data_IF_757953583149
#
_entry.id   IF_757953583149
#
_cell.length_a   1.000
_cell.length_b   1.000
_cell.length_c   1.000
_cell.angle_alpha   90.00
_cell.angle_beta   90.00
_cell.angle_gamma   90.00
#
_symmetry.space_group_name_H-M   'P 1'
#
loop_
_entity.id
_entity.type
_entity.pdbx_description
1 polymer ?
#
# COMPACT_ATOMS: atom_id res chain seq x y z
N UNK A 1 5.29 -20.17 22.62
CA UNK A 1 4.38 -19.59 22.50
C UNK A 1 4.10 -18.23 21.57
N UNK A 2 5.10 -17.88 21.21
CA UNK A 2 5.49 -17.00 20.14
C UNK A 2 4.88 -17.55 18.51
N UNK A 3 4.80 -19.07 18.43
CA UNK A 3 4.07 -19.17 17.30
C UNK A 3 2.77 -19.14 17.13
N UNK A 4 2.07 -19.26 17.92
CA UNK A 4 0.88 -18.78 18.17
C UNK A 4 0.57 -17.28 17.87
N UNK A 5 1.62 -16.55 18.72
CA UNK A 5 1.23 -15.02 18.75
C UNK A 5 1.41 -15.03 17.04
N UNK A 6 2.61 -15.00 16.48
CA UNK A 6 3.13 -15.12 14.51
C UNK A 6 1.27 -15.58 14.09
N UNK A 7 1.62 -16.87 14.39
CA UNK A 7 0.52 -17.49 13.72
C UNK A 7 -1.30 -16.75 13.66
N UNK A 8 -1.46 -15.84 14.87
CA UNK A 8 -2.93 -15.17 15.02
C UNK A 8 -2.48 -13.64 14.59
N UNK A 9 -1.32 -13.31 14.50
CA UNK A 9 -1.67 -11.88 13.83
C UNK A 9 -0.91 -11.94 12.70
N UNK A 10 -0.58 -13.21 12.10
CA UNK A 10 -0.61 -13.18 10.46
C UNK A 10 -2.00 -13.47 9.74
N UNK A 11 -3.05 -14.33 10.31
CA UNK A 11 -3.90 -14.58 9.96
C UNK A 11 -5.20 -13.42 10.07
N UNK A 12 -4.86 -12.42 11.28
CA UNK A 12 -5.60 -11.14 11.64
C UNK A 12 -5.21 -10.15 10.19
N UNK A 13 -4.10 -10.47 9.81
CA UNK A 13 -3.16 -9.11 9.08
C UNK A 13 -3.81 -9.77 7.62
N UNK A 14 -3.95 -10.80 7.10
CA UNK A 14 -4.52 -11.34 6.08
C UNK A 14 -6.21 -11.26 6.24
N UNK A 15 -6.81 -11.35 7.10
CA UNK A 15 -7.78 -11.21 7.34
C UNK A 15 -8.71 -9.59 7.23
N UNK A 16 -7.84 -8.89 7.76
CA UNK A 16 -7.77 -7.17 7.81
C UNK A 16 -8.07 -6.44 6.34
N UNK A 17 -7.25 -7.79 5.34
CA UNK A 17 -7.46 -6.84 3.54
C UNK A 17 -9.45 -6.92 3.26
N UNK A 18 -9.62 -7.21 4.08
CA UNK A 18 -11.64 -6.66 4.16
C UNK A 18 -11.84 -5.76 5.44
N UNK A 19 -12.51 -5.18 4.84
CA UNK A 19 -13.26 -3.50 4.87
C UNK A 19 -14.24 -3.79 6.84
N UNK A 20 -14.92 -4.52 6.60
CA UNK A 20 -16.13 -5.12 7.51
C UNK A 20 -14.74 -5.84 8.54
N UNK A 21 -13.78 -6.89 8.42
CA UNK A 21 -13.27 -7.23 9.23
C UNK A 21 -12.07 -6.28 9.46
N UNK A 22 -11.53 -5.61 9.15
CA UNK A 22 -10.60 -4.06 10.08
C UNK A 22 -11.46 -3.37 10.86
N UNK A 23 -12.96 -3.37 10.58
CA UNK A 23 -13.87 -2.50 11.32
C UNK A 23 -14.00 -3.54 13.25
N UNK A 24 -14.19 -4.89 12.98
CA UNK A 24 -14.45 -5.64 13.94
C UNK A 24 -12.92 -5.92 14.60
N UNK A 25 -11.79 -5.80 14.14
CA UNK A 25 -9.98 -6.19 14.92
C UNK A 25 -10.20 -4.81 15.43
N UNK A 26 -10.79 -3.55 14.85
CA UNK A 26 -9.96 -2.46 15.80
C UNK A 26 -11.26 -2.30 16.77
N UNK A 27 -12.52 -2.65 16.55
CA UNK A 27 -13.38 -2.64 17.92
C UNK A 27 -13.23 -3.79 19.09
N UNK A 28 -12.42 -5.03 18.80
CA UNK A 28 -11.59 -5.43 20.15
C UNK A 28 -10.70 -4.57 20.60
N UNK A 29 -10.30 -3.65 20.45
CA UNK A 29 -9.18 -2.91 21.04
C UNK A 29 -7.67 -3.35 21.06
N UNK A 30 -7.48 -3.96 19.61
CA UNK A 30 -6.20 -4.78 19.44
C UNK A 30 -4.89 -3.37 19.09
N UNK A 31 -4.93 -2.09 18.32
CA UNK A 31 -3.83 -1.65 18.34
C UNK A 31 -3.12 -0.89 18.98
N UNK A 32 -3.54 -1.25 20.71
CA UNK A 32 -2.50 -1.39 21.47
C UNK A 32 -1.25 -2.70 21.51
N UNK A 33 -2.07 -3.51 21.34
CA UNK A 33 -1.48 -5.05 21.49
C UNK A 33 -0.37 -4.71 19.92
N UNK A 34 -1.00 -4.57 19.11
CA UNK A 34 -0.25 -4.64 17.48
C UNK A 34 0.92 -3.67 17.85
N UNK A 35 0.39 -2.31 18.17
CA UNK A 35 2.25 -1.42 18.79
C UNK A 35 2.99 -1.96 19.45
N UNK A 36 2.52 -3.15 20.64
CA UNK A 36 3.44 -3.51 21.59
C UNK A 36 4.66 -4.59 20.64
N UNK A 37 3.99 -5.89 19.52
CA UNK A 37 4.66 -6.54 19.08
C UNK A 37 5.56 -6.05 17.90
N UNK A 38 5.32 -4.61 17.30
CA UNK A 38 6.87 -4.05 16.79
C UNK A 38 8.09 -4.22 17.47
N UNK A 39 8.00 -4.68 19.13
CA UNK A 39 9.30 -4.23 19.89
C UNK A 39 9.21 -5.89 20.40
N UNK A 40 8.98 -7.05 19.21
CA UNK A 40 9.24 -8.20 19.65
C UNK A 40 10.49 -8.42 18.96
N UNK A 41 11.65 -9.25 19.78
CA UNK A 41 12.83 -9.34 19.46
C UNK A 41 12.99 -9.98 18.18
N UNK A 42 11.62 -10.73 17.77
CA UNK A 42 11.17 -12.32 16.54
C UNK A 42 11.01 -11.33 15.38
N UNK A 43 11.51 -11.40 13.96
CA UNK A 43 11.49 -10.52 13.09
C UNK A 43 9.87 -11.00 12.37
N UNK A 44 9.56 -12.15 12.55
CA UNK A 44 8.47 -12.47 11.76
C UNK A 44 7.37 -11.86 12.61
N UNK A 45 7.35 -11.98 13.80
CA UNK A 45 6.33 -11.22 14.55
C UNK A 45 5.99 -9.83 14.19
N UNK A 46 7.21 -8.95 14.19
CA UNK A 46 7.32 -7.56 13.84
C UNK A 46 6.88 -7.47 12.76
N UNK A 47 7.02 -8.17 11.54
CA UNK A 47 6.59 -8.21 10.13
C UNK A 47 4.82 -8.37 9.93
N UNK A 48 4.21 -9.50 10.76
CA UNK A 48 2.86 -9.73 10.76
C UNK A 48 2.58 -8.47 11.49
N UNK A 49 3.01 -7.75 12.91
CA UNK A 49 2.56 -6.43 13.48
C UNK A 49 2.04 -5.39 12.49
N UNK A 50 3.47 -5.49 12.00
CA UNK A 50 3.34 -3.82 11.24
C UNK A 50 2.24 -4.10 9.73
N UNK A 51 2.46 -5.49 9.59
CA UNK A 51 1.40 -5.91 8.14
C UNK A 51 -0.04 -5.77 8.78
N UNK A 52 -0.79 -6.08 9.96
CA UNK A 52 -2.26 -6.16 10.08
C UNK A 52 -2.10 -4.57 10.68
N UNK A 53 -0.94 -3.49 11.18
CA UNK A 53 -1.31 -2.00 11.30
C UNK A 53 -1.36 -1.55 9.86
N UNK A 54 -0.52 -2.26 9.07
CA UNK A 54 -0.59 -1.62 7.40
C UNK A 54 -2.27 -1.82 6.74
N UNK A 55 -2.39 -2.64 6.95
CA UNK A 55 -4.07 -3.29 6.73
C UNK A 55 -4.89 -2.32 7.79
N UNK A 56 -4.99 -2.39 8.75
CA UNK A 56 -5.94 -0.87 9.61
C UNK A 56 -5.84 0.38 9.08
N UNK A 57 -4.54 0.87 8.89
CA UNK A 57 -4.20 2.09 8.74
C UNK A 57 -4.62 2.95 7.53
N UNK A 58 -5.51 1.95 6.74
CA UNK A 58 -6.07 2.45 5.01
C UNK A 58 -7.68 3.25 5.47
N UNK A 59 -8.03 2.89 7.12
CA UNK A 59 -8.99 4.19 7.52
C UNK A 59 -8.59 4.88 8.87
N UNK A 60 -8.85 6.33 8.37
CA UNK A 60 -8.01 7.75 8.73
C UNK A 60 -8.62 7.20 10.19
N UNK A 61 -9.10 6.78 10.94
CA UNK A 61 -9.86 6.69 12.72
C UNK A 61 -8.73 6.02 13.19
N UNK A 62 -8.46 4.81 11.80
CA UNK A 62 -7.02 3.46 12.50
C UNK A 62 -6.05 4.01 13.10
N UNK A 63 -5.84 4.69 11.74
CA UNK A 63 -4.30 5.51 11.48
C UNK A 63 -4.35 6.54 12.97
N UNK A 64 -5.24 7.25 12.71
CA UNK A 64 -5.19 8.58 14.46
C UNK A 64 -4.93 7.38 15.44
N UNK A 65 -5.48 6.27 16.13
CA UNK A 65 -5.43 5.59 17.04
C UNK A 65 -4.18 4.94 17.12
N UNK A 66 -3.57 4.59 15.68
CA UNK A 66 -2.24 3.94 15.51
C UNK A 66 -1.25 4.73 16.31
N UNK A 67 -1.34 6.26 15.80
CA UNK A 67 -0.61 7.74 15.71
C UNK A 67 -0.70 7.26 17.48
N UNK A 68 -2.05 7.72 17.85
CA UNK A 68 -2.16 8.23 19.50
C UNK A 68 -1.57 6.93 20.77
N UNK A 69 -1.60 5.66 19.70
CA UNK A 69 -0.67 4.76 20.54
C UNK A 69 0.77 4.86 20.44
N UNK A 70 1.38 6.00 20.20
CA UNK A 70 2.95 5.85 19.93
C UNK A 70 3.63 4.73 18.87
N UNK A 71 3.23 4.67 17.97
CA UNK A 71 3.58 3.86 16.83
C UNK A 71 4.33 4.53 16.13
N UNK A 72 4.73 5.59 15.68
CA UNK A 72 6.00 6.46 15.35
C UNK A 72 7.03 5.90 15.36
N UNK A 73 7.69 5.81 16.59
CA UNK A 73 8.98 5.51 17.03
C UNK A 73 9.10 4.26 16.79
N UNK A 74 8.68 3.47 17.47
CA UNK A 74 9.51 1.60 16.81
C UNK A 74 9.06 1.53 14.90
N UNK A 75 8.00 2.11 14.45
CA UNK A 75 7.69 2.31 12.85
C UNK A 75 9.06 2.82 12.35
N UNK A 76 9.75 4.05 12.81
CA UNK A 76 10.87 4.70 12.02
C UNK A 76 11.96 3.65 12.30
N UNK A 77 12.24 3.13 13.53
CA UNK A 77 13.09 2.42 13.96
C UNK A 77 12.77 0.82 12.88
N UNK A 78 11.86 0.69 12.40
CA UNK A 78 11.90 -0.98 11.82
C UNK A 78 11.71 -0.42 10.47
N UNK A 79 12.07 0.62 10.04
CA UNK A 79 12.42 1.15 8.49
C UNK A 79 13.85 0.76 8.16
N UNK A 80 14.69 0.42 9.45
CA UNK A 80 16.15 0.14 8.82
C UNK A 80 16.30 -1.88 9.39
N UNK A 81 15.17 -1.93 9.83
CA UNK A 81 15.85 -3.82 9.28
C UNK A 81 15.59 -4.71 8.37
N UNK A 82 16.74 -5.25 8.33
CA UNK A 82 17.17 -6.38 6.86
C UNK A 82 16.11 -6.62 6.85
N UNK A 83 15.29 -7.25 7.15
CA UNK A 83 13.71 -7.72 6.30
C UNK A 83 13.03 -6.82 5.66
N UNK A 84 13.48 -6.64 4.27
CA UNK A 84 12.68 -5.56 3.56
C UNK A 84 10.83 -6.11 3.95
N UNK A 85 9.95 -6.98 3.92
CA UNK A 85 9.16 -6.68 4.15
C UNK A 85 8.41 -6.35 5.65
N UNK A 86 9.37 -6.42 7.00
CA UNK A 86 8.93 -5.57 7.70
C UNK A 86 9.45 -4.04 7.68
N UNK A 87 10.75 -3.62 6.73
CA UNK A 87 10.89 -2.30 6.66
C UNK A 87 9.55 -1.67 5.33
N UNK A 88 8.94 -2.50 4.80
CA UNK A 88 8.24 -1.69 3.78
C UNK A 88 6.71 -1.74 4.66
N UNK A 89 6.73 -2.62 5.56
CA UNK A 89 5.27 -2.34 5.92
C UNK A 89 5.48 -1.32 7.13
N UNK A 90 6.35 -1.09 7.76
CA UNK A 90 6.71 0.29 8.72
C UNK A 90 6.66 1.37 7.92
N UNK A 91 6.98 1.57 6.71
CA UNK A 91 7.08 2.58 5.57
C UNK A 91 5.42 2.99 4.96
N UNK A 92 4.59 2.23 4.75
CA UNK A 92 3.55 2.03 4.48
C UNK A 92 2.36 2.55 5.72
N UNK A 93 2.98 2.54 6.90
CA UNK A 93 1.94 2.92 8.13
C UNK A 93 2.25 4.27 8.38
N UNK A 94 3.54 4.36 8.52
CA UNK A 94 3.91 6.13 8.29
C UNK A 94 3.66 6.90 7.79
N UNK A 95 3.62 6.34 5.95
CA UNK A 95 2.88 7.47 5.41
C UNK A 95 1.48 7.64 5.28
N UNK A 96 0.41 6.41 5.49
CA UNK A 96 -0.63 6.37 6.05
C UNK A 96 -0.99 7.28 7.09
N UNK A 97 -0.51 7.11 8.32
CA UNK A 97 -0.73 8.22 9.31
C UNK A 97 -0.26 9.54 8.80
N UNK A 98 0.79 10.17 7.66
CA UNK A 98 1.15 11.24 7.46
C UNK A 98 -0.07 11.84 6.31
N UNK A 99 -0.88 10.98 6.29
CA UNK A 99 -2.04 11.53 5.03
C UNK A 99 -2.69 12.95 5.52
N UNK A 100 -3.40 13.36 5.92
CA UNK A 100 -3.93 14.69 6.83
C UNK A 100 -2.49 15.75 7.01
N UNK A 101 -1.21 14.95 7.62
CA UNK A 101 -0.13 16.38 7.71
C UNK A 101 0.08 17.42 6.72
N UNK A 102 0.34 18.36 7.18
CA UNK A 102 1.01 19.59 6.10
C UNK A 102 1.82 18.66 5.25
N UNK A 103 2.11 19.22 3.81
CA UNK A 103 2.69 19.29 2.78
C UNK A 103 4.33 18.59 2.76
N UNK A 104 4.82 19.78 3.32
CA UNK A 104 5.99 19.85 3.84
C UNK A 104 6.29 18.69 5.20
N UNK A 105 5.58 18.15 5.89
CA UNK A 105 5.59 17.62 6.34
C UNK A 105 6.02 15.88 5.80
N UNK A 106 4.78 15.93 4.72
CA UNK A 106 4.98 14.65 3.72
C UNK A 106 5.90 14.41 2.86
N UNK A 107 6.56 15.59 2.43
CA UNK A 107 7.55 15.56 1.85
C UNK A 107 9.26 15.33 2.57
N UNK A 108 9.24 15.49 3.61
CA UNK A 108 10.19 15.16 4.72
C UNK A 108 10.04 13.71 4.88
N UNK A 109 9.01 13.38 5.19
CA UNK A 109 8.54 12.01 5.45
C UNK A 109 9.11 11.14 4.18
N UNK A 110 8.73 11.32 3.03
CA UNK A 110 8.85 10.74 1.45
C UNK A 110 10.22 10.83 1.23
N UNK A 111 11.30 11.69 1.94
CA UNK A 111 12.41 11.82 1.61
C UNK A 111 13.67 10.72 2.30
N UNK A 112 13.11 10.69 3.84
CA UNK A 112 13.62 9.90 4.81
C UNK A 112 13.26 8.57 4.35
N UNK A 113 11.90 7.68 3.83
CA UNK A 113 11.64 6.80 3.25
C UNK A 113 12.46 6.40 2.73
N UNK A 114 12.49 6.99 1.44
CA UNK A 114 13.37 6.95 0.27
C UNK A 114 15.67 6.33 0.62
N UNK A 115 15.70 7.69 1.64
CA UNK A 115 16.59 7.60 2.03
C UNK A 115 16.81 6.34 2.97
N UNK A 116 16.58 5.54 3.52
CA UNK A 116 15.86 4.30 4.64
C UNK A 116 15.87 2.92 3.75
N UNK A 117 15.06 3.00 2.91
CA UNK A 117 14.79 1.95 2.07
C UNK A 117 16.17 1.18 0.91
N UNK A 118 16.65 2.74 0.65
CA UNK A 118 17.51 2.29 -0.77
C UNK A 118 19.37 2.25 0.08
N UNK A 119 18.98 2.28 1.50
CA UNK A 119 20.75 2.23 1.75
C UNK A 119 20.84 0.74 1.83
N UNK A 120 20.20 -0.01 1.58
CA UNK A 120 20.60 -1.56 1.30
C UNK A 120 21.46 -2.13 0.56
N UNK A 121 22.02 -1.14 -0.63
CA UNK A 121 22.79 -2.03 -1.74
C UNK A 121 24.12 -0.71 -1.28
N UNK A 122 25.16 -1.47 -1.01
CA UNK A 122 26.49 -0.87 -1.17
C UNK A 122 26.59 -1.00 -3.00
N UNK A 123 26.87 -1.12 -4.09
CA UNK A 123 26.85 -0.61 -5.70
C UNK A 123 27.59 -1.85 -5.60
N UNK A 124 27.80 -3.34 -5.78
CA UNK A 124 28.58 -4.13 -6.06
C UNK A 124 28.99 -4.21 -7.59
N UNK A 125 29.33 -3.07 -8.07
CA UNK A 125 29.58 -2.72 -9.31
C UNK A 125 30.93 -2.24 -9.66
N UNK A 126 31.72 -2.34 -8.54
CA UNK A 126 32.91 -2.15 -8.87
C UNK A 126 34.27 -2.66 -8.44
N UNK A 127 34.29 -4.02 -8.58
CA UNK A 127 35.36 -5.01 -8.67
C UNK A 127 35.43 -6.35 -9.00
N UNK A 128 34.80 -6.04 -10.46
CA UNK A 128 35.21 -7.06 -11.82
C UNK A 128 36.20 -6.13 -13.09
N UNK A 129 36.52 -5.73 -12.83
CA UNK A 129 37.28 -4.56 -14.18
C UNK A 129 38.78 -4.36 -13.98
N UNK A 130 39.54 -5.24 -12.91
CA UNK A 130 41.26 -4.98 -12.35
C UNK A 130 41.50 -6.16 -13.44
N UNK A 131 41.09 -7.00 -13.91
CA UNK A 131 41.96 -8.11 -14.75
C UNK A 131 42.86 -7.53 -15.91
N UNK A 132 43.59 -7.13 -15.95
CA UNK A 132 44.71 -6.21 -16.39
C UNK A 132 44.69 -7.62 -18.13
N UNK A 133 44.56 -6.86 -19.32
CA UNK A 133 44.74 -7.30 -20.20
C UNK A 133 45.49 -6.41 -21.26
N UNK A 134 47.13 -6.25 -20.76
CA UNK A 134 47.83 -5.14 -21.61
C UNK A 134 47.89 -6.09 -23.01
N UNK A 135 47.88 -5.57 -23.84
CA UNK A 135 48.03 -5.60 -25.25
C UNK A 135 48.18 -4.69 -26.21
N UNK A 136 49.60 -3.77 -26.21
CA UNK A 136 49.91 -2.33 -27.03
C UNK A 136 50.14 -2.69 -28.39
N UNK A 137 49.83 -1.49 -29.30
CA UNK A 137 50.62 -0.92 -30.34
C UNK A 137 49.72 -0.06 -31.12
N UNK A 138 49.84 1.05 -31.26
CA UNK A 138 50.57 2.02 -31.74
C UNK A 138 49.91 2.15 -33.33
N UNK A 139 49.79 3.75 -33.58
CA UNK A 139 50.15 4.54 -34.73
C UNK A 139 49.02 4.95 -35.91
N UNK A 140 48.44 5.87 -36.03
CA UNK A 140 48.47 7.31 -36.81
C UNK A 140 47.22 6.95 -37.95
N UNK A 141 47.05 7.95 -38.50
CA UNK A 141 45.76 8.18 -38.89
C UNK A 141 45.57 9.00 -40.77
N UNK A 142 44.32 9.22 -41.17
CA UNK A 142 44.05 9.73 -42.51
C UNK A 142 43.99 9.02 -43.83
N UNK A 143 42.60 9.66 -44.48
CA UNK A 143 42.61 9.12 -45.75
C UNK A 143 40.95 8.75 -46.06
N UNK A 144 40.80 10.31 -47.01
CA UNK A 144 39.55 10.55 -47.56
C UNK A 144 39.61 10.13 -49.41
N UNK A 145 38.70 8.92 -50.07
CA UNK A 145 38.51 8.75 -51.16
C UNK A 145 37.51 7.81 -51.15
N UNK A 146 36.41 8.56 -52.00
CA UNK A 146 35.08 8.17 -52.73
C UNK A 146 35.33 6.93 -53.71
N UNK A 147 34.37 5.87 -53.57
CA UNK A 147 33.61 5.59 -54.85
C UNK A 147 32.03 5.41 -54.41
N UNK A 148 31.25 6.26 -54.85
CA UNK A 148 29.64 5.76 -54.94
C UNK A 148 29.65 4.31 -55.85
N UNK A 149 28.23 4.24 -56.31
CA UNK A 149 26.96 5.14 -55.67
C UNK A 149 25.55 3.94 -55.74
N UNK A 150 24.52 3.51 -54.48
CA UNK A 150 23.35 3.67 -55.02
C UNK A 150 22.41 4.32 -54.40
N UNK A 151 21.44 5.22 -55.04
CA UNK A 151 20.05 6.02 -54.88
C UNK A 151 19.75 6.82 -54.00
N UNK A 152 19.82 7.84 -54.61
CA UNK A 152 19.08 9.17 -53.95
C UNK A 152 17.67 9.24 -53.70
N UNK A 153 17.71 9.90 -52.57
CA UNK A 153 16.23 10.50 -52.08
C UNK A 153 15.94 11.94 -53.08
N UNK A 154 14.89 11.81 -53.52
CA UNK A 154 14.03 13.12 -53.86
C UNK A 154 12.96 13.61 -54.45
N UNK A 155 11.44 14.27 -53.52
CA UNK A 155 10.74 15.01 -54.15
C UNK A 155 9.29 14.64 -54.60
N UNK A 156 8.24 14.52 -53.70
CA UNK A 156 7.56 15.56 -53.79
C UNK A 156 6.04 15.46 -54.88
N UNK A 157 4.74 15.71 -54.23
CA UNK A 157 3.77 16.44 -54.75
C UNK A 157 2.54 15.66 -55.33
N UNK A 158 1.60 16.26 -55.50
CA UNK A 158 0.41 15.91 -56.98
C UNK A 158 -0.70 15.44 -56.03
N UNK A 159 -1.75 15.40 -55.87
CA UNK A 159 -3.20 15.05 -56.27
C UNK A 159 -3.49 13.79 -57.40
N UNK A 160 -4.37 13.07 -56.83
CA UNK A 160 -4.96 11.71 -57.77
C UNK A 160 -6.18 11.18 -57.18
N UNK A 161 -7.34 11.58 -57.23
CA UNK A 161 -8.81 10.40 -57.34
C UNK A 161 -8.49 9.39 -57.94
N UNK A 162 -8.96 8.09 -57.01
CA UNK A 162 -10.11 7.51 -57.68
C UNK A 162 -10.26 6.25 -57.51
N UNK A 163 -11.26 5.73 -56.93
CA UNK A 163 -12.42 4.48 -56.24
C UNK A 163 -11.62 2.87 -56.67
N UNK A 164 -12.36 2.34 -55.66
CA UNK A 164 -12.23 0.88 -56.07
C UNK A 164 -11.65 -0.34 -54.84
N UNK A 165 -11.85 -1.06 -53.68
CA UNK A 165 -13.18 -1.38 -53.05
C UNK A 165 -13.21 -2.60 -52.43
N UNK A 166 -14.05 -2.62 -51.04
CA UNK A 166 -14.41 -3.53 -50.91
C UNK A 166 -15.09 -3.19 -48.89
N UNK A 167 -16.64 -3.48 -48.73
CA UNK A 167 -17.39 -3.40 -48.18
C UNK A 167 -17.37 -3.94 -46.34
N UNK A 168 -18.05 -2.92 -45.79
CA UNK A 168 -18.19 -3.39 -43.84
C UNK A 168 -19.97 -4.29 -43.72
N UNK A 169 -19.37 -5.20 -43.18
CA UNK A 169 -20.43 -6.27 -42.59
C UNK A 169 -21.09 -5.70 -41.47
N UNK A 170 -22.26 -5.19 -42.00
CA UNK A 170 -23.70 -5.19 -41.19
C UNK A 170 -23.65 -5.32 -39.58
N UNK A 171 -23.88 -3.92 -39.21
CA UNK A 171 -25.18 -3.30 -38.08
C UNK A 171 -26.20 -4.50 -38.47
N UNK A 172 -26.61 -4.72 -37.10
CA UNK A 172 -27.84 -5.24 -37.07
C UNK A 172 -28.36 -4.62 -35.39
N UNK A 173 -30.07 -3.51 -35.91
CA UNK A 173 -30.70 -3.11 -34.51
C UNK A 173 -31.54 -4.35 -34.59
N UNK A 174 -32.36 -4.91 -33.72
CA UNK A 174 -33.32 -5.40 -33.23
C UNK A 174 -33.86 -4.71 -32.30
N UNK A 175 -35.04 -3.67 -32.79
CA UNK A 175 -35.99 -3.69 -31.62
C UNK A 175 -37.00 -4.60 -31.00
N UNK A 176 -37.24 -4.81 -29.55
CA UNK A 176 -38.51 -5.57 -29.55
C UNK A 176 -38.87 -5.58 -27.96
N UNK A 177 -40.26 -4.82 -27.93
CA UNK A 177 -41.18 -4.54 -26.89
C UNK A 177 -41.28 -5.65 -25.98
N UNK A 178 -42.06 -5.65 -24.62
CA UNK A 178 -43.09 -6.25 -23.91
C UNK A 178 -42.35 -7.05 -22.61
N UNK A 179 -43.50 -6.97 -21.40
CA UNK A 179 -43.62 -6.34 -20.97
C UNK A 179 -43.79 -6.94 -18.68
N UNK A 180 -44.15 -5.69 -18.01
CA UNK A 180 -44.36 -5.89 -16.60
C UNK A 180 -43.92 -7.06 -15.96
N UNK A 181 -43.44 -6.96 -14.89
CA UNK A 181 -43.50 -7.98 -13.57
C UNK A 181 -43.71 -7.51 -12.26
N UNK A 182 -44.89 -6.87 -11.96
CA UNK A 182 -45.48 -6.47 -10.59
C UNK A 182 -44.30 -7.48 -9.62
N UNK A 183 -43.76 -6.64 -8.82
CA UNK A 183 -43.62 -7.39 -7.57
C UNK A 183 -44.47 -7.03 -6.02
N UNK A 184 -44.65 -8.09 -5.24
CA UNK A 184 -45.65 -7.97 -4.29
C UNK A 184 -44.81 -7.57 -2.61
N UNK A 185 -44.51 -6.44 -2.63
CA UNK A 185 -44.24 -6.53 -1.19
C UNK A 185 -44.98 -6.55 -0.27
N UNK A 186 -44.98 -7.94 0.02
CA UNK A 186 -46.29 -8.60 1.09
C UNK A 186 -44.77 -8.81 2.65
N UNK A 187 -44.37 -8.40 3.51
CA UNK A 187 -43.63 -9.26 4.69
C UNK A 187 -42.65 -8.16 4.97
N UNK A 188 -42.62 -6.80 5.33
CA UNK A 188 -41.71 -6.49 6.27
C UNK A 188 -42.68 -5.65 7.26
N UNK A 189 -42.06 -6.66 8.75
CA UNK A 189 -42.70 -6.24 10.03
C UNK A 189 -42.34 -4.79 10.21
N UNK A 190 -43.37 -4.17 10.18
CA UNK A 190 -43.36 -3.12 10.99
C UNK A 190 -41.90 -2.39 12.28
N UNK A 191 -40.80 -2.04 11.79
CA UNK A 191 -40.00 -1.29 12.68
C UNK A 191 -40.09 -0.19 13.41
N UNK A 192 -41.58 0.32 14.11
CA UNK A 192 -42.63 1.36 14.54
C UNK A 192 -42.46 1.70 16.11
N UNK A 193 -41.16 0.85 17.00
CA UNK A 193 -40.87 0.86 18.36
C UNK A 193 -39.42 1.14 19.06
N UNK A 194 -39.08 2.06 18.33
CA UNK A 194 -37.07 2.29 19.26
C UNK A 194 -37.45 3.12 20.58
N UNK A 195 -38.41 3.31 21.21
CA UNK A 195 -38.46 4.31 22.87
C UNK A 195 -38.40 3.25 23.47
N UNK A 196 -38.72 1.51 23.83
CA UNK A 196 -38.59 0.97 25.20
C UNK A 196 -37.67 0.28 25.28
N UNK A 197 -35.97 0.93 25.06
CA UNK A 197 -34.79 0.00 25.35
C UNK A 197 -34.13 1.07 26.33
N UNK A 198 -34.44 2.08 26.53
CA UNK A 198 -33.96 3.25 27.50
C UNK A 198 -34.28 2.97 28.91
N UNK A 199 -34.72 2.00 29.95
CA UNK A 199 -35.63 2.23 30.63
C UNK A 199 -34.69 1.05 32.03
N UNK A 200 -33.68 0.41 31.46
CA UNK A 200 -32.93 -0.47 32.63
C UNK A 200 -31.42 -0.47 33.06
N UNK A 201 -30.94 0.66 32.87
CA UNK A 201 -29.36 1.27 33.69
C UNK A 201 -29.69 2.01 34.88
N UNK A 202 -29.12 1.05 36.02
CA UNK A 202 -29.03 1.62 37.56
C UNK A 202 -28.21 3.02 37.65
N UNK A 203 -28.58 4.19 38.26
CA UNK A 203 -27.50 4.86 38.30
C UNK A 203 -26.63 4.43 39.45
N UNK A 204 -25.06 4.63 38.87
CA UNK A 204 -23.98 4.14 40.19
C UNK A 204 -23.09 4.92 39.86
N UNK A 205 -22.16 5.98 40.60
CA UNK A 205 -21.14 6.41 41.07
C UNK A 205 -19.96 6.90 40.12
N UNK A 206 -19.87 7.86 39.62
CA UNK A 206 -18.49 8.65 39.50
C UNK A 206 -17.96 8.48 40.76
N UNK A 207 -16.95 7.29 41.31
CA UNK A 207 -15.81 7.46 41.97
C UNK A 207 -14.98 6.41 42.62
N UNK A 208 -14.35 5.90 41.42
CA UNK A 208 -13.09 4.70 41.57
C UNK A 208 -11.72 5.33 40.15
N UNK A 209 -11.34 6.08 40.69
CA UNK A 209 -10.17 6.72 40.67
C UNK A 209 -9.44 6.21 41.75
N UNK A 210 -9.19 5.08 41.91
CA UNK A 210 -8.44 5.07 43.04
C UNK A 210 -7.86 3.75 43.19
N UNK A 211 -6.91 3.42 42.21
CA UNK A 211 -5.30 2.32 42.15
C UNK A 211 -4.12 2.79 41.68
N UNK A 212 -3.24 4.07 41.90
CA UNK A 212 -2.02 4.37 41.99
C UNK A 212 -1.65 4.51 43.61
N UNK A 213 -0.44 3.71 43.09
CA UNK A 213 0.13 3.81 44.73
C UNK A 213 0.55 2.94 45.69
N UNK A 214 1.37 1.47 45.89
CA UNK A 214 2.60 1.89 46.54
C UNK A 214 3.85 0.46 45.95
N UNK A 215 4.46 1.34 46.80
CA UNK A 215 6.12 0.31 46.47
C UNK A 215 5.91 -1.05 47.44
N UNK A 216 6.74 -2.32 47.02
CA UNK A 216 7.16 -3.23 47.25
C UNK A 216 7.95 -4.45 46.45
#
# INVERSE_FOLDING_TARGET
MEEIVEGCTGALHILARDVHNRIVIRGLNTIPLFVQLLYSPIENIQRVAAGVLCELAQDKEAAEAIEAEGATAPLTELLHSRNEGVATYAAAVLFRMSEDKPQDYKKRLSVELTSSLFRTEPMAWNETADLGLDIGAQGEPLGYRQDDPSYRSFHSGGYGQDALGMDPMMEHEMGGHHPGADYPVDGLPDLGHAQDLMDGLPPGDSNQLAWFDTDL
#
